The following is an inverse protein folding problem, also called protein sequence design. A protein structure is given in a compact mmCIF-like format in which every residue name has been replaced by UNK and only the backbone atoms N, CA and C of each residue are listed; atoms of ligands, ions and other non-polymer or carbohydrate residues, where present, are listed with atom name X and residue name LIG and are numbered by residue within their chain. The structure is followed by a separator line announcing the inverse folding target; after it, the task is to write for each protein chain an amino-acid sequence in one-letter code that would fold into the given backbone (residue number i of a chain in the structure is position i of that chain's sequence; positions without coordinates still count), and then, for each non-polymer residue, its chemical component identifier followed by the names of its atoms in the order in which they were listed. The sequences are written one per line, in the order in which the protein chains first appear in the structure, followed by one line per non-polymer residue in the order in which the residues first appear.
data_IF_300417324211
#
_entry.id   IF_300417324211
#
_cell.length_a   1.000
_cell.length_b   1.000
_cell.length_c   1.000
_cell.angle_alpha   90.00
_cell.angle_beta   90.00
_cell.angle_gamma   90.00
#
_symmetry.space_group_name_H-M   'P 1'
#
loop_
_entity.id
_entity.type
_entity.pdbx_description
1 polymer ?
#
# COMPACT_ATOMS: atom_id res chain seq x y z
N UNK A 1 -13.31 -2.30 13.08
CA UNK A 1 -12.07 -1.78 12.79
C UNK A 1 -12.08 -1.03 11.47
N UNK A 2 -11.44 0.01 11.10
CA UNK A 2 -11.23 1.28 11.01
C UNK A 2 -10.72 0.98 9.15
N UNK A 3 -11.69 0.86 8.15
CA UNK A 3 -11.11 1.05 6.63
C UNK A 3 -10.32 2.45 5.93
N UNK A 4 -9.75 2.66 5.42
CA UNK A 4 -8.80 3.81 5.16
C UNK A 4 -8.66 3.43 3.84
N UNK A 5 -9.00 4.25 2.95
CA UNK A 5 -9.04 5.12 1.41
C UNK A 5 -7.61 6.19 1.72
N UNK A 6 -6.63 5.48 1.18
CA UNK A 6 -5.28 6.14 1.48
C UNK A 6 -4.62 6.56 0.00
N UNK A 7 -4.75 7.78 -0.47
CA UNK A 7 -3.98 8.29 -1.28
C UNK A 7 -2.74 7.91 -1.94
N UNK A 8 -2.23 7.81 -3.02
CA UNK A 8 -1.12 6.95 -3.70
C UNK A 8 0.10 7.47 -3.58
N UNK A 9 0.12 8.67 -3.63
CA UNK A 9 1.53 9.67 -2.89
C UNK A 9 1.78 9.26 -1.60
N UNK A 10 0.21 9.45 -0.70
CA UNK A 10 0.55 8.50 0.82
C UNK A 10 1.39 7.69 0.68
N UNK A 11 0.63 6.45 0.28
CA UNK A 11 0.93 5.16 0.65
C UNK A 11 2.71 5.06 -0.16
N UNK A 12 2.51 5.80 -1.47
CA UNK A 12 4.26 5.70 -1.17
C UNK A 12 4.74 6.26 -0.78
N UNK A 13 5.09 7.59 -0.22
CA UNK A 13 5.83 8.45 1.01
C UNK A 13 6.11 7.22 1.90
N UNK A 14 5.10 6.25 2.52
CA UNK A 14 5.35 5.56 3.52
C UNK A 14 6.57 4.98 3.38
N UNK A 15 6.78 4.50 2.50
CA UNK A 15 8.04 3.98 2.52
C UNK A 15 9.33 4.13 2.59
N UNK A 16 9.33 5.72 2.33
CA UNK A 16 10.59 6.85 2.51
C UNK A 16 11.14 6.78 3.36
N UNK A 17 10.03 6.77 4.54
CA UNK A 17 10.16 7.14 6.01
C UNK A 17 9.01 8.23 6.48
N UNK A 18 9.60 9.30 7.19
CA UNK A 18 8.92 10.00 8.20
C UNK A 18 7.45 9.99 8.51
N UNK A 19 6.60 11.01 8.21
CA UNK A 19 5.15 10.77 9.14
C UNK A 19 4.14 10.03 8.30
N UNK A 20 4.42 9.38 6.59
CA UNK A 20 3.63 9.13 6.27
C UNK A 20 3.59 7.01 6.85
N UNK A 21 5.44 7.16 7.52
CA UNK A 21 5.11 5.45 7.75
C UNK A 21 4.72 5.30 9.13
N UNK A 22 3.95 6.07 9.46
CA UNK A 22 2.99 5.87 10.92
C UNK A 22 1.46 5.16 10.08
N UNK A 23 1.25 5.57 8.98
CA UNK A 23 0.29 4.96 8.23
C UNK A 23 0.43 3.04 8.08
N UNK A 24 1.97 3.18 7.33
CA UNK A 24 1.67 1.77 7.26
C UNK A 24 2.14 1.09 8.74
N UNK A 25 2.86 1.32 9.63
CA UNK A 25 2.93 0.83 11.28
C UNK A 25 1.68 0.77 12.10
N UNK A 26 0.17 1.84 11.66
CA UNK A 26 -1.00 1.12 12.07
C UNK A 26 -1.43 -0.04 11.18
N UNK A 27 -1.24 -0.10 10.03
CA UNK A 27 -1.86 -1.16 9.28
C UNK A 27 -1.35 -2.89 9.42
N UNK A 28 0.08 -2.35 9.34
CA UNK A 28 0.67 -3.76 10.27
C UNK A 28 0.45 -4.05 11.77
N UNK A 29 0.06 -3.43 12.58
CA UNK A 29 -0.33 -3.22 13.56
C UNK A 29 -1.75 -3.92 13.99
N UNK A 30 -2.46 -3.98 12.51
CA UNK A 30 -3.58 -4.47 12.35
C UNK A 30 -4.82 -3.13 12.80
N UNK A 31 -4.50 -2.24 13.28
CA UNK A 31 -5.39 -0.86 13.80
C UNK A 31 -6.15 -0.42 12.56
N UNK A 32 -6.10 -0.63 11.09
CA UNK A 32 -6.27 0.20 10.49
C UNK A 32 -6.70 -1.14 8.75
N UNK A 33 -7.58 -1.27 8.17
CA UNK A 33 -7.50 -2.12 6.89
C UNK A 33 -7.46 -1.14 5.79
N UNK A 34 -6.07 -1.28 4.89
CA UNK A 34 -5.73 -0.29 3.75
C UNK A 34 -7.05 -0.79 2.57
N UNK A 35 -7.73 0.52 2.04
CA UNK A 35 -8.29 -0.12 1.13
C UNK A 35 -7.65 0.15 -0.41
N UNK A 36 -7.76 -0.54 -1.46
CA UNK A 36 -7.09 -0.08 -2.66
C UNK A 36 -8.32 -0.54 -3.73
N UNK A 37 -8.37 0.58 -4.85
CA UNK A 37 -8.58 0.09 -5.76
C UNK A 37 -7.87 -1.32 -6.48
N UNK A 38 -8.31 -2.16 -7.14
CA UNK A 38 -7.43 -3.12 -8.17
C UNK A 38 -6.36 -1.96 -9.55
N UNK A 39 -7.37 -1.29 -9.82
CA UNK A 39 -6.74 -0.34 -10.68
C UNK A 39 -5.96 0.85 -10.76
N UNK A 40 -5.54 0.64 -9.27
CA UNK A 40 -4.30 2.05 -8.47
C UNK A 40 -3.78 0.83 -8.05
N UNK A 41 -4.06 -0.64 -8.47
CA UNK A 41 -2.33 -1.62 -7.93
C UNK A 41 -2.18 -1.62 -9.46
N UNK A 42 -2.68 -2.21 -10.31
CA UNK A 42 -1.86 -2.32 -11.62
C UNK A 42 -1.29 -1.10 -12.41
N UNK A 43 -1.93 -0.04 -12.08
CA UNK A 43 -1.15 0.79 -12.97
C UNK A 43 0.25 0.96 -12.14
N UNK A 44 0.61 0.62 -10.90
CA UNK A 44 1.67 0.65 -10.18
C UNK A 44 2.65 -0.81 -10.43
N UNK A 45 2.11 -1.87 -10.80
CA UNK A 45 2.56 -2.98 -11.07
C UNK A 45 3.29 -3.14 -13.10
N UNK A 46 2.69 -1.94 -13.60
CA UNK A 46 3.32 -1.80 -14.83
C UNK A 46 4.20 -1.14 -14.74
N UNK A 47 4.92 -0.21 -13.66
CA UNK A 47 6.26 0.27 -12.90
C UNK A 47 6.68 -0.74 -12.57
N UNK A 48 7.63 -1.68 -13.71
CA UNK A 48 7.95 -3.30 -13.22
C UNK A 48 9.60 -2.71 -12.44
N UNK A 49 9.70 -1.67 -12.38
CA UNK A 49 11.34 -0.54 -11.54
C UNK A 49 10.63 -0.64 -10.11
N UNK A 50 9.38 -0.32 -9.84
CA UNK A 50 9.24 -0.21 -8.38
C UNK A 50 8.75 -1.58 -7.40
N UNK A 51 7.98 -1.96 -7.64
CA UNK A 51 7.32 -3.48 -7.34
C UNK A 51 7.38 -4.70 -8.27
N UNK A 52 7.99 -5.40 -8.22
CA UNK A 52 7.78 -6.87 -8.66
C UNK A 52 6.57 -7.24 -8.27
N UNK A 53 5.79 -7.91 -9.60
CA UNK A 53 4.66 -8.48 -9.81
C UNK A 53 4.64 -9.79 -8.94
N UNK A 54 5.35 -10.23 -8.44
CA UNK A 54 5.52 -11.13 -7.41
C UNK A 54 4.87 -10.92 -5.88
N UNK A 55 5.40 -9.50 -5.36
CA UNK A 55 5.48 -8.81 -4.64
C UNK A 55 3.79 -8.57 -4.51
N UNK A 56 3.33 -8.10 -5.42
CA UNK A 56 1.99 -7.42 -5.65
C UNK A 56 0.56 -8.91 -4.87
N UNK A 57 1.10 -9.66 -6.11
CA UNK A 57 0.15 -11.12 -5.67
C UNK A 57 0.77 -11.65 -4.48
N UNK A 58 1.14 -11.97 -3.71
CA UNK A 58 1.44 -11.49 -2.03
C UNK A 58 0.52 -11.28 -1.58
N UNK A 59 0.34 -10.00 -1.50
CA UNK A 59 -0.60 -8.43 -0.69
C UNK A 59 -1.75 -8.64 -1.27
N UNK A 60 -2.00 -8.95 -2.08
CA UNK A 60 -4.06 -9.23 -2.70
C UNK A 60 -4.43 -10.41 -2.35
N UNK A 61 -3.57 -11.60 -2.20
CA UNK A 61 -4.46 -12.67 -1.62
C UNK A 61 -4.15 -12.97 0.46
N UNK A 62 -3.91 -12.03 1.03
CA UNK A 62 -3.60 -12.14 2.72
C UNK A 62 -4.44 -10.88 2.78
#
# INVERSE_FOLDING_TARGET
MLKVVVDTNVFISSFFGGIPRQITDCWKKGKITLCFSQQIIEEYIDIDIMFPSAFVKTWIQK
#
